data_IF_215797634972
#
_entry.id   IF_215797634972
#
_cell.length_a   1.000
_cell.length_b   1.000
_cell.length_c   1.000
_cell.angle_alpha   90.00
_cell.angle_beta   90.00
_cell.angle_gamma   90.00
#
_symmetry.space_group_name_H-M   'P 1'
#
loop_
_entity.id
_entity.type
_entity.pdbx_description
1 polymer ?
#
# COMPACT_ATOMS: atom_id res chain seq x y z
N UNK A 1 -44.51 81.87 18.90
CA UNK A 1 -44.53 80.61 17.60
C UNK A 1 -43.29 80.48 17.65
N UNK A 2 -42.60 79.51 18.43
CA UNK A 2 -41.36 78.95 18.21
C UNK A 2 -40.60 78.27 17.19
N UNK A 3 -40.03 78.74 15.90
CA UNK A 3 -39.36 77.92 14.51
C UNK A 3 -38.40 76.82 15.51
N UNK A 4 -38.35 75.81 15.38
CA UNK A 4 -37.82 74.44 15.69
C UNK A 4 -36.82 74.68 14.30
N UNK A 5 -35.38 74.93 14.42
CA UNK A 5 -33.89 74.63 13.35
C UNK A 5 -34.35 73.07 13.22
N UNK A 6 -34.10 72.58 12.27
CA UNK A 6 -33.75 71.38 11.83
C UNK A 6 -32.14 71.11 11.25
N UNK A 7 -31.69 70.50 12.70
CA UNK A 7 -29.95 70.57 12.32
C UNK A 7 -29.84 68.67 11.41
N UNK A 8 -29.40 69.24 9.37
CA UNK A 8 -28.85 68.25 8.69
C UNK A 8 -27.72 67.85 9.93
N UNK A 9 -27.99 66.62 10.08
CA UNK A 9 -26.31 65.66 10.51
C UNK A 9 -26.06 65.27 9.48
N UNK A 10 -24.53 65.59 8.93
CA UNK A 10 -23.98 65.60 7.51
C UNK A 10 -23.00 64.70 7.86
N UNK A 11 -23.72 62.88 7.82
CA UNK A 11 -23.44 61.49 7.88
C UNK A 11 -22.25 61.39 6.97
N UNK A 12 -20.77 61.73 7.32
CA UNK A 12 -19.58 61.48 6.57
C UNK A 12 -19.26 59.98 6.17
N UNK A 13 -19.71 59.31 4.85
CA UNK A 13 -19.70 57.67 4.82
C UNK A 13 -18.16 57.31 4.71
N UNK A 14 -17.74 56.99 5.68
CA UNK A 14 -16.51 55.74 5.97
C UNK A 14 -15.82 55.42 4.57
N UNK A 15 -14.95 55.38 4.01
CA UNK A 15 -14.45 55.40 2.71
C UNK A 15 -13.94 53.14 2.98
N UNK A 16 -15.08 52.45 2.54
CA UNK A 16 -15.03 50.83 2.61
C UNK A 16 -14.00 50.75 1.93
N UNK A 17 -12.57 50.67 3.05
CA UNK A 17 -12.04 49.71 2.76
C UNK A 17 -11.69 48.62 2.38
N UNK A 18 -11.25 48.66 0.93
CA UNK A 18 -11.48 47.01 -0.13
C UNK A 18 -10.40 46.42 0.73
N UNK A 19 -10.60 45.47 1.30
CA UNK A 19 -9.51 44.41 1.37
C UNK A 19 -9.20 43.49 0.40
N UNK A 20 -7.95 43.55 0.32
CA UNK A 20 -7.10 43.04 -0.72
C UNK A 20 -7.71 41.12 -0.68
N UNK A 21 -8.22 41.00 -1.51
CA UNK A 21 -8.81 39.43 -2.13
C UNK A 21 -8.32 38.24 -2.09
N UNK A 22 -6.87 38.65 -1.28
CA UNK A 22 -5.82 37.58 -1.20
C UNK A 22 -5.33 37.62 0.15
N UNK A 23 -6.34 36.47 0.75
CA UNK A 23 -6.34 35.95 1.85
C UNK A 23 -5.28 34.56 1.49
N UNK A 24 -4.16 34.73 2.57
CA UNK A 24 -3.27 32.96 2.36
C UNK A 24 -4.23 32.12 3.11
N UNK A 25 -4.99 31.30 1.97
CA UNK A 25 -5.10 29.80 2.17
C UNK A 25 -4.13 29.07 2.03
N UNK A 26 -3.27 29.06 3.50
CA UNK A 26 -2.83 27.69 3.74
C UNK A 26 -3.69 26.49 4.21
N UNK A 27 -2.78 25.16 3.37
CA UNK A 27 -3.84 24.27 3.36
C UNK A 27 -2.86 23.58 4.68
N UNK A 28 -3.84 22.96 5.55
CA UNK A 28 -3.74 22.89 6.81
C UNK A 28 -2.97 21.55 6.93
N UNK A 29 -2.24 21.28 7.94
CA UNK A 29 -0.88 20.48 7.83
C UNK A 29 -1.18 18.90 7.65
N UNK A 30 -1.68 18.59 8.55
CA UNK A 30 -2.39 17.07 8.14
C UNK A 30 -2.97 16.95 7.14
N UNK A 31 -3.91 17.84 6.41
CA UNK A 31 -4.16 17.83 4.70
C UNK A 31 -2.77 17.65 4.05
N UNK A 32 -1.40 18.39 4.36
CA UNK A 32 -0.79 18.48 3.48
C UNK A 32 -0.29 16.57 3.64
N UNK A 33 -0.26 15.96 5.04
CA UNK A 33 0.49 15.06 5.48
C UNK A 33 -0.61 14.24 4.43
N UNK A 34 -1.82 13.71 4.46
CA UNK A 34 -2.55 13.08 3.69
C UNK A 34 -2.37 13.20 2.26
N UNK A 35 -2.51 14.46 1.78
CA UNK A 35 -2.27 14.55 0.57
C UNK A 35 -0.62 14.16 -0.34
N UNK A 36 0.33 14.16 0.39
CA UNK A 36 1.33 13.57 0.47
C UNK A 36 1.37 12.04 0.68
N UNK A 37 0.98 11.45 0.98
CA UNK A 37 0.86 9.97 1.38
C UNK A 37 0.04 9.53 0.24
N UNK A 38 -0.94 10.19 -0.47
CA UNK A 38 -2.15 9.93 -1.68
C UNK A 38 -0.85 10.36 -2.16
N UNK A 39 -0.33 11.26 -2.38
CA UNK A 39 0.97 11.31 -4.15
C UNK A 39 2.15 9.70 -4.06
N UNK A 40 2.44 9.47 -2.49
CA UNK A 40 2.66 8.25 -2.18
C UNK A 40 2.46 6.82 -3.33
N UNK A 41 1.19 6.78 -2.31
CA UNK A 41 0.07 5.67 -3.24
C UNK A 41 0.01 5.55 -4.64
N UNK A 42 -0.05 6.96 -4.67
CA UNK A 42 -0.46 7.17 -6.64
C UNK A 42 0.87 6.64 -7.56
N UNK A 43 2.13 7.10 -6.47
CA UNK A 43 3.00 6.65 -7.52
C UNK A 43 3.35 5.11 -7.42
N UNK A 44 2.82 4.01 -6.37
CA UNK A 44 3.42 2.95 -6.22
C UNK A 44 2.43 2.36 -6.92
N UNK A 45 1.43 2.98 -7.00
CA UNK A 45 0.20 2.16 -8.35
C UNK A 45 0.41 2.68 -9.78
N UNK A 46 1.42 3.91 -9.89
CA UNK A 46 1.59 3.84 -11.72
C UNK A 46 2.67 2.85 -11.68
N UNK A 47 4.01 2.99 -10.84
CA UNK A 47 4.75 1.98 -10.74
C UNK A 47 4.32 0.99 -11.14
N UNK A 48 3.68 -0.18 -10.13
CA UNK A 48 2.87 -0.92 -10.31
C UNK A 48 1.90 -1.65 -11.63
N UNK A 49 1.41 -0.37 -11.92
CA UNK A 49 0.49 -0.17 -13.71
C UNK A 49 1.75 -0.35 -14.67
N UNK A 50 2.84 0.60 -14.62
CA UNK A 50 4.05 0.34 -15.92
C UNK A 50 4.43 -0.66 -15.39
N UNK A 51 5.30 -1.66 -14.34
CA UNK A 51 5.96 -2.59 -14.64
C UNK A 51 5.12 -4.47 -14.94
N UNK A 52 3.59 -4.00 -14.45
CA UNK A 52 2.28 -5.13 -14.66
C UNK A 52 1.98 -5.16 -16.10
N UNK A 53 2.24 -4.28 -17.08
CA UNK A 53 1.68 -3.83 -18.26
C UNK A 53 1.74 -5.05 -19.04
N UNK A 54 2.65 -6.49 -18.89
CA UNK A 54 2.89 -7.53 -19.91
C UNK A 54 2.00 -8.53 -19.28
N UNK A 55 1.81 -8.58 -17.66
CA UNK A 55 0.71 -9.25 -16.93
C UNK A 55 0.10 -8.43 -15.68
N UNK A 56 -0.87 -7.69 -16.79
CA UNK A 56 -1.94 -6.56 -15.67
C UNK A 56 -2.65 -8.11 -14.55
N UNK A 57 -2.37 -7.84 -12.93
CA UNK A 57 -2.69 -8.83 -11.94
C UNK A 57 -3.65 -7.47 -11.01
N UNK A 58 -4.74 -7.51 -10.36
CA UNK A 58 -5.05 -7.07 -9.30
C UNK A 58 -6.05 -7.80 -8.19
N UNK A 59 -5.57 -7.41 -7.26
CA UNK A 59 -6.28 -8.23 -5.80
C UNK A 59 -7.40 -7.31 -5.51
N UNK A 60 -8.40 -8.02 -5.54
CA UNK A 60 -9.75 -6.94 -5.35
C UNK A 60 -11.26 -7.95 -4.72
N UNK A 61 -11.31 -7.79 -3.14
CA UNK A 61 -12.42 -8.63 -2.21
C UNK A 61 -11.63 -9.86 -2.21
N UNK A 62 -10.65 -10.29 -2.20
CA UNK A 62 -10.05 -11.47 -2.18
C UNK A 62 -10.37 -12.91 -3.43
N UNK A 63 -10.28 -11.99 -4.55
CA UNK A 63 -9.85 -12.35 -6.21
C UNK A 63 -8.79 -11.91 -6.68
N UNK A 64 -8.21 -12.74 -7.22
CA UNK A 64 -6.92 -12.45 -8.25
C UNK A 64 -7.75 -11.83 -9.47
N UNK A 65 -7.54 -10.70 -10.10
CA UNK A 65 -8.18 -10.52 -11.55
C UNK A 65 -6.90 -10.59 -12.53
N UNK A 66 -7.00 -10.87 -13.62
CA UNK A 66 -6.00 -11.03 -14.30
C UNK A 66 -6.54 -10.40 -15.98
N UNK A 67 -5.54 -9.57 -16.72
CA UNK A 67 -5.68 -9.45 -18.18
C UNK A 67 -6.58 -7.88 -18.16
N UNK A 68 -7.22 -7.95 -18.78
CA UNK A 68 -7.75 -6.09 -19.31
C UNK A 68 -8.56 -5.32 -18.35
N UNK A 69 -9.17 -6.68 -17.85
CA UNK A 69 -9.94 -5.73 -16.58
C UNK A 69 -8.95 -5.70 -15.44
N UNK A 70 -7.99 -6.16 -15.11
CA UNK A 70 -7.31 -5.54 -14.12
C UNK A 70 -6.49 -4.71 -14.25
N UNK A 71 -6.37 -4.26 -15.81
CA UNK A 71 -5.57 -3.11 -15.89
C UNK A 71 -6.40 -1.92 -16.35
N UNK A 72 -7.95 -2.06 -16.88
CA UNK A 72 -9.11 -0.76 -16.47
C UNK A 72 -8.98 -0.55 -14.77
N UNK A 73 -8.75 -1.55 -13.91
CA UNK A 73 -8.82 -1.13 -12.33
C UNK A 73 -8.07 -0.64 -12.21
N UNK A 74 -6.88 -1.41 -12.37
CA UNK A 74 -5.59 -0.72 -11.80
C UNK A 74 -5.70 0.82 -12.32
N UNK A 75 -5.83 1.43 -13.56
CA UNK A 75 -6.14 2.25 -14.31
C UNK A 75 -7.29 3.48 -13.56
N UNK A 76 -8.31 3.21 -13.10
CA UNK A 76 -9.25 3.73 -12.54
C UNK A 76 -9.40 3.83 -11.25
N UNK A 77 -8.80 3.18 -10.27
CA UNK A 77 -7.69 3.71 -8.78
C UNK A 77 -6.71 5.16 -9.21
N UNK A 78 -5.61 4.50 -10.07
CA UNK A 78 -4.65 5.86 -10.63
C UNK A 78 -5.69 7.24 -10.87
N UNK A 79 -6.51 7.07 -11.80
CA UNK A 79 -7.40 8.30 -11.78
C UNK A 79 -8.68 8.80 -10.03
N UNK A 80 -8.83 8.24 -9.96
CA UNK A 80 -9.12 8.50 -8.59
C UNK A 80 -8.18 8.79 -7.58
N UNK A 81 -7.46 8.55 -7.19
CA UNK A 81 -5.99 8.99 -6.73
C UNK A 81 -5.53 9.99 -6.85
N UNK A 82 -5.24 10.32 -8.08
CA UNK A 82 -5.32 11.77 -8.93
C UNK A 82 -6.34 12.99 -8.38
N UNK A 83 -7.62 12.41 -8.38
CA UNK A 83 -8.71 13.11 -8.01
C UNK A 83 -9.12 13.66 -6.89
N UNK A 84 -8.58 12.58 -5.88
CA UNK A 84 -8.44 13.03 -4.56
C UNK A 84 -7.33 14.26 -3.99
N UNK A 85 -6.12 13.63 -4.85
CA UNK A 85 -4.80 14.81 -3.94
C UNK A 85 -5.94 16.06 -4.85
N UNK A 86 -5.95 16.19 -6.02
CA UNK A 86 -6.43 17.84 -6.45
C UNK A 86 -7.80 17.94 -5.64
N UNK A 87 -8.46 17.26 -5.16
CA UNK A 87 -9.79 17.50 -4.07
C UNK A 87 -9.21 18.00 -2.50
N UNK A 88 -8.08 17.56 -2.70
CA UNK A 88 -7.39 17.86 -0.83
C UNK A 88 -6.73 19.02 -0.91
N UNK A 89 -6.42 19.09 -1.85
CA UNK A 89 -4.89 20.42 -2.12
C UNK A 89 -5.62 21.48 -2.17
N UNK A 90 -6.93 21.48 -2.94
CA UNK A 90 -8.19 22.40 -3.01
C UNK A 90 -9.11 22.90 -2.12
N UNK A 91 -8.99 21.74 -1.13
CA UNK A 91 -10.22 21.15 -0.40
C UNK A 91 -12.03 21.31 -0.94
N UNK A 92 -12.15 20.41 -1.71
CA UNK A 92 -13.45 20.55 -2.31
C UNK A 92 -14.13 19.53 -1.48
N UNK A 93 -15.15 19.98 -1.02
CA UNK A 93 -16.15 19.24 0.17
C UNK A 93 -16.24 18.03 -0.56
N UNK A 94 -16.58 17.57 -2.20
CA UNK A 94 -16.55 16.07 -2.42
C UNK A 94 -15.61 15.40 -2.08
N UNK A 95 -14.05 15.23 -1.83
CA UNK A 95 -13.20 14.95 -1.37
C UNK A 95 -13.13 14.52 -0.36
N UNK A 96 -14.04 14.91 0.61
CA UNK A 96 -13.92 14.52 2.43
C UNK A 96 -14.97 13.06 1.58
N UNK A 97 -16.40 13.05 1.06
CA UNK A 97 -16.93 11.87 0.99
C UNK A 97 -16.39 10.79 0.30
N UNK A 98 -15.43 11.09 -1.28
CA UNK A 98 -14.91 10.10 -1.96
C UNK A 98 -13.98 9.42 -0.58
N UNK A 99 -13.33 10.43 0.04
CA UNK A 99 -12.58 9.19 0.50
C UNK A 99 -12.65 8.50 1.63
N UNK A 100 -14.12 9.08 2.24
CA UNK A 100 -14.47 8.29 3.33
C UNK A 100 -15.09 6.70 2.89
N UNK A 101 -15.76 7.01 1.37
CA UNK A 101 -16.11 6.09 0.50
C UNK A 101 -14.62 4.73 0.08
N UNK A 102 -13.11 5.85 0.03
CA UNK A 102 -12.12 4.81 -0.37
C UNK A 102 -12.00 4.51 0.48
N UNK A 103 -11.27 4.86 1.70
CA UNK A 103 -10.37 4.50 2.79
C UNK A 103 -11.51 2.95 3.62
N UNK A 104 -13.19 3.36 4.00
CA UNK A 104 -14.34 2.19 3.83
C UNK A 104 -13.75 1.48 3.35
N UNK A 105 -14.28 1.48 1.53
CA UNK A 105 -13.72 0.26 1.03
C UNK A 105 -12.45 -0.48 0.64
N UNK A 106 -11.30 0.17 0.93
CA UNK A 106 -10.39 -0.37 1.41
C UNK A 106 -9.97 -1.50 2.67
N UNK A 107 -11.03 -0.88 4.04
CA UNK A 107 -11.25 -1.75 5.32
C UNK A 107 -11.93 -2.77 4.91
N UNK A 108 -13.06 -2.78 4.04
CA UNK A 108 -14.20 -3.69 3.97
C UNK A 108 -13.54 -4.80 2.71
N UNK A 109 -12.34 -3.92 1.84
CA UNK A 109 -11.43 -4.78 1.01
C UNK A 109 -10.19 -6.02 2.25
N UNK A 110 -9.50 -5.48 2.91
CA UNK A 110 -8.52 -5.82 3.87
C UNK A 110 -9.50 -7.41 4.76
N UNK A 111 -11.07 -7.04 5.13
CA UNK A 111 -11.86 -7.99 5.58
C UNK A 111 -12.01 -9.42 4.75
N UNK A 112 -12.66 -8.85 3.35
CA UNK A 112 -12.79 -9.88 2.89
C UNK A 112 -11.56 -10.39 2.28
N UNK A 113 -10.74 -10.09 1.77
CA UNK A 113 -9.53 -10.57 1.51
C UNK A 113 -9.01 -11.32 2.52
N UNK A 114 -8.93 -11.66 3.69
CA UNK A 114 -8.54 -12.55 4.82
C UNK A 114 -9.88 -13.62 4.85
N UNK A 115 -10.84 -13.46 4.94
CA UNK A 115 -11.40 -14.66 4.94
C UNK A 115 -11.47 -15.24 3.19
N UNK A 116 -11.47 -14.57 2.37
CA UNK A 116 -11.87 -15.28 1.24
C UNK A 116 -10.37 -16.19 0.54
N UNK A 117 -9.01 -15.87 1.62
CA UNK A 117 -8.04 -16.49 1.42
C UNK A 117 -7.70 -17.94 1.90
N UNK A 118 -8.56 -18.35 0.81
CA UNK A 118 -8.26 -20.21 1.40
C UNK A 118 -7.33 -21.38 1.09
N UNK A 119 -5.97 -19.92 0.39
CA UNK A 119 -4.76 -20.69 -0.21
C UNK A 119 -3.70 -21.19 0.88
N UNK A 120 -3.66 -22.37 0.28
CA UNK A 120 -2.33 -22.87 1.00
C UNK A 120 -0.62 -22.24 1.00
N UNK A 121 -1.13 -20.68 1.09
CA UNK A 121 0.32 -19.98 0.81
C UNK A 121 1.40 -20.15 1.89
N UNK A 122 2.90 -19.97 1.86
CA UNK A 122 3.80 -19.99 2.07
C UNK A 122 3.22 -19.50 3.36
N UNK A 123 3.83 -20.04 4.16
CA UNK A 123 3.76 -18.99 6.48
C UNK A 123 4.18 -17.70 6.02
N UNK A 124 5.95 -16.99 5.17
CA UNK A 124 6.12 -16.06 5.21
C UNK A 124 5.00 -14.93 4.39
N UNK A 125 4.03 -15.58 3.18
CA UNK A 125 3.58 -14.79 2.66
C UNK A 125 2.30 -14.44 3.17
N UNK A 126 1.92 -15.70 4.07
CA UNK A 126 0.37 -15.51 5.16
C UNK A 126 1.31 -14.21 6.03
N UNK A 127 2.01 -14.50 6.76
CA UNK A 127 2.60 -13.74 7.55
C UNK A 127 2.47 -11.79 6.90
N UNK A 128 3.00 -11.39 5.80
CA UNK A 128 3.13 -10.53 5.25
C UNK A 128 1.34 -10.01 4.49
N UNK A 129 1.03 -11.10 4.57
CA UNK A 129 -0.95 -10.94 4.25
C UNK A 129 -1.33 -10.35 5.14
N UNK A 130 -1.61 -11.09 6.48
CA UNK A 130 -1.67 -10.50 7.80
C UNK A 130 -1.46 -8.84 8.11
N UNK A 131 0.23 -9.41 7.75
CA UNK A 131 0.47 -7.37 8.12
C UNK A 131 -0.22 -6.96 7.46
N UNK A 132 -0.11 -6.84 6.52
CA UNK A 132 -0.75 -6.24 5.38
C UNK A 132 -2.14 -5.71 5.79
N UNK A 133 -3.03 -6.63 5.97
CA UNK A 133 -4.25 -6.64 6.73
C UNK A 133 -4.50 -5.99 7.83
N UNK A 134 -3.41 -5.81 9.27
CA UNK A 134 -3.38 -5.00 9.64
C UNK A 134 -3.08 -3.73 9.60
N UNK A 135 -2.21 -3.20 8.52
CA UNK A 135 -1.71 -2.13 8.59
C UNK A 135 -2.79 -1.60 7.58
N UNK A 136 -3.47 -2.04 6.82
CA UNK A 136 -4.80 -1.71 6.20
C UNK A 136 -5.77 -1.06 7.20
N UNK A 137 -5.95 -1.63 8.17
CA UNK A 137 -7.10 -1.32 8.77
C UNK A 137 -6.98 -0.52 10.04
N UNK A 138 -5.71 -0.30 10.22
CA UNK A 138 -5.00 0.59 11.04
C UNK A 138 -4.88 1.77 10.37
N UNK A 139 -4.14 2.23 9.47
CA UNK A 139 -4.05 3.68 8.57
C UNK A 139 -5.06 3.62 8.03
N UNK A 140 -6.12 3.09 7.42
CA UNK A 140 -7.57 3.50 6.70
C UNK A 140 -8.33 4.26 8.00
N UNK A 141 -8.33 3.07 9.28
CA UNK A 141 -9.05 3.55 10.56
C UNK A 141 -8.32 4.95 10.95
N UNK A 142 -7.05 5.21 10.96
CA UNK A 142 -6.67 6.36 11.64
C UNK A 142 -6.94 7.70 11.17
N UNK A 143 -6.92 7.29 9.05
CA UNK A 143 -7.30 8.74 8.41
C UNK A 143 -8.66 8.96 8.43
N UNK A 144 -9.42 8.20 8.27
CA UNK A 144 -10.91 8.14 8.66
C UNK A 144 -11.81 8.85 9.72
N UNK A 145 -10.72 8.44 11.04
CA UNK A 145 -10.88 9.28 12.19
C UNK A 145 -10.12 10.75 12.17
N UNK A 146 -9.53 10.99 11.45
CA UNK A 146 -8.62 12.54 11.26
C UNK A 146 -9.62 13.05 10.10
N UNK A 147 -9.92 12.81 8.89
CA UNK A 147 -11.33 13.21 8.21
C UNK A 147 -12.45 13.67 8.60
N UNK A 148 -13.04 12.55 9.69
CA UNK A 148 -14.11 13.50 10.62
C UNK A 148 -14.08 14.29 11.40
N UNK A 149 -12.70 14.07 12.48
CA UNK A 149 -12.54 14.96 13.20
C UNK A 149 -12.37 16.21 12.57
N UNK A 150 -11.29 16.19 11.28
CA UNK A 150 -11.06 17.59 10.45
C UNK A 150 -12.02 18.04 9.68
N UNK A 151 -13.79 17.50 9.40
CA UNK A 151 -14.52 17.77 8.47
C UNK A 151 -14.46 18.91 8.10
N UNK A 152 -14.63 19.85 8.88
CA UNK A 152 -14.66 21.77 8.41
C UNK A 152 -13.60 22.26 7.65
N UNK A 153 -12.32 20.97 7.74
CA UNK A 153 -11.31 21.72 6.40
C UNK A 153 -11.74 21.36 5.03
N UNK A 154 -13.14 20.69 4.60
CA UNK A 154 -13.39 21.01 3.09
C UNK A 154 -14.89 21.47 3.47
N UNK A 155 -15.46 21.59 4.16
CA UNK A 155 -16.82 22.15 4.35
C UNK A 155 -16.98 24.05 4.30
N UNK A 156 -15.65 24.29 5.18
CA UNK A 156 -15.52 25.97 5.50
C UNK A 156 -15.10 26.78 4.20
N UNK A 157 -15.73 27.31 3.49
CA UNK A 157 -14.96 28.17 2.40
C UNK A 157 -13.98 29.05 2.29
N UNK A 158 -13.77 29.86 3.80
CA UNK A 158 -13.40 30.52 4.37
C UNK A 158 -12.38 30.50 5.50
N UNK A 159 -11.70 28.96 5.46
CA UNK A 159 -10.57 28.35 6.44
C UNK A 159 -9.49 29.27 6.68
N UNK A 160 -9.71 30.66 7.63
CA UNK A 160 -8.54 31.31 8.11
C UNK A 160 -7.59 30.20 8.38
N UNK A 161 -6.09 31.09 8.48
CA UNK A 161 -4.83 30.04 8.97
C UNK A 161 -5.36 30.27 10.27
N UNK A 162 -5.72 28.26 10.91
CA UNK A 162 -5.31 28.52 12.14
C UNK A 162 -4.28 28.06 13.29
N UNK A 163 -4.10 28.54 14.16
CA UNK A 163 -2.59 27.73 14.53
C UNK A 163 -2.80 25.96 14.47
N UNK A 164 -1.90 25.34 14.37
CA UNK A 164 -1.39 23.88 13.62
C UNK A 164 -2.04 23.16 15.03
N UNK A 165 -3.27 22.38 14.51
CA UNK A 165 -4.28 21.63 15.64
C UNK A 165 -3.40 20.47 16.12
N UNK A 166 -3.62 20.61 17.74
CA UNK A 166 -3.41 19.11 17.99
C UNK A 166 -3.65 18.05 17.42
N UNK A 167 -4.62 18.18 16.98
CA UNK A 167 -5.36 16.96 15.81
C UNK A 167 -4.26 16.24 14.72
N UNK A 168 -3.79 17.57 13.89
CA UNK A 168 -2.95 17.22 12.83
C UNK A 168 -1.53 16.96 13.45
N UNK A 169 -1.03 17.23 14.82
CA UNK A 169 -0.12 16.71 15.19
C UNK A 169 0.15 15.23 15.70
N UNK A 170 -1.22 14.62 16.31
CA UNK A 170 -1.32 13.46 16.88
C UNK A 170 -1.91 12.57 15.17
N UNK A 171 -2.41 13.47 14.41
CA UNK A 171 -2.51 11.99 12.93
C UNK A 171 -0.82 12.33 12.60
N UNK A 172 -0.10 13.21 12.43
CA UNK A 172 1.08 12.78 12.05
C UNK A 172 2.01 12.13 12.90
N UNK A 173 1.73 12.37 14.20
CA UNK A 173 3.08 11.55 14.76
C UNK A 173 2.62 10.08 14.74
N UNK A 174 1.38 9.81 15.38
CA UNK A 174 0.47 8.17 14.85
C UNK A 174 1.18 7.80 13.78
N UNK A 175 0.85 8.70 12.57
CA UNK A 175 1.37 8.06 11.37
C UNK A 175 2.78 7.67 11.15
N UNK A 176 3.60 8.47 11.49
CA UNK A 176 5.35 8.46 11.90
C UNK A 176 5.62 6.82 12.25
N UNK A 177 4.52 6.45 13.79
CA UNK A 177 4.77 5.56 14.75
C UNK A 177 4.37 4.70 13.95
N UNK A 178 3.25 4.24 13.13
CA UNK A 178 3.01 3.11 12.39
C UNK A 178 4.28 2.79 11.38
N UNK A 179 4.03 3.31 10.73
CA UNK A 179 5.41 3.59 9.67
C UNK A 179 6.71 3.04 9.99
N UNK A 180 7.05 3.61 11.03
CA UNK A 180 8.33 2.91 11.93
C UNK A 180 8.22 1.70 12.75
N UNK A 181 6.69 1.10 12.81
CA UNK A 181 6.81 -0.17 13.33
C UNK A 181 6.49 -1.30 12.51
N UNK A 182 6.05 -0.64 11.21
CA UNK A 182 5.54 -1.45 9.90
C UNK A 182 7.48 -1.92 9.89
N UNK A 183 8.18 -0.88 9.16
CA UNK A 183 9.62 -1.34 8.66
C UNK A 183 10.05 -2.08 9.64
N UNK A 184 10.08 -2.07 11.16
CA UNK A 184 10.99 -2.96 11.56
C UNK A 184 10.10 -4.15 11.81
N UNK A 185 8.92 -4.28 11.76
CA UNK A 185 8.13 -6.09 11.30
C UNK A 185 8.82 -5.92 10.03
N UNK A 186 9.00 -5.28 9.00
CA UNK A 186 9.36 -5.79 7.87
C UNK A 186 10.64 -6.46 7.67
N UNK A 187 11.56 -5.45 8.25
CA UNK A 187 12.96 -5.61 8.50
C UNK A 187 13.26 -7.39 9.54
N UNK A 188 12.37 -7.32 10.49
CA UNK A 188 12.16 -8.34 11.36
C UNK A 188 11.92 -10.15 10.41
N UNK A 189 10.92 -10.00 9.52
CA UNK A 189 10.89 -10.45 8.74
C UNK A 189 11.96 -11.05 7.64
N UNK A 190 12.05 -9.88 6.86
CA UNK A 190 12.87 -9.78 5.67
C UNK A 190 14.52 -11.17 6.17
N UNK A 191 14.88 -10.36 7.44
CA UNK A 191 16.20 -11.27 8.17
C UNK A 191 15.56 -12.80 8.53
N UNK A 192 14.77 -12.61 9.61
CA UNK A 192 14.08 -14.09 9.60
C UNK A 192 13.92 -15.00 8.18
N UNK A 193 13.20 -14.90 7.07
CA UNK A 193 13.16 -15.10 5.73
C UNK A 193 14.56 -15.59 5.50
N UNK A 194 16.17 -14.54 5.48
CA UNK A 194 17.08 -15.07 5.02
C UNK A 194 17.92 -15.66 5.65
N UNK A 195 18.03 -15.77 7.01
CA UNK A 195 18.27 -16.74 7.79
C UNK A 195 17.84 -18.30 7.67
N UNK A 196 16.78 -18.05 7.84
CA UNK A 196 16.03 -19.31 7.38
C UNK A 196 16.58 -19.94 6.08
N UNK A 197 16.49 -19.20 4.97
CA UNK A 197 16.56 -19.79 3.62
C UNK A 197 18.49 -20.45 3.32
N UNK A 198 19.08 -19.27 4.25
CA UNK A 198 20.48 -19.95 4.31
C UNK A 198 20.82 -20.91 4.62
N UNK A 199 20.31 -21.54 6.02
CA UNK A 199 20.11 -22.52 7.08
C UNK A 199 19.58 -23.73 5.86
N UNK A 200 18.74 -23.77 5.70
CA UNK A 200 17.98 -24.51 4.56
C UNK A 200 18.71 -25.05 3.64
N UNK A 201 19.17 -23.73 2.84
CA UNK A 201 20.35 -24.53 1.51
C UNK A 201 21.64 -25.13 1.52
N UNK A 202 22.14 -24.44 2.82
CA UNK A 202 23.86 -25.11 3.62
C UNK A 202 23.40 -26.25 3.80
N UNK A 203 22.58 -27.02 4.52
CA UNK A 203 21.74 -28.18 5.29
C UNK A 203 21.57 -29.44 3.73
N UNK A 204 20.75 -28.33 2.88
CA UNK A 204 20.56 -29.34 1.89
C UNK A 204 21.52 -29.35 0.71
N UNK A 205 22.69 -28.51 0.55
CA UNK A 205 23.78 -28.64 -0.55
C UNK A 205 24.38 -29.58 0.61
N UNK A 206 24.57 -29.93 1.50
CA UNK A 206 25.32 -30.85 2.02
C UNK A 206 24.79 -31.98 2.39
N UNK A 207 23.87 -32.04 2.34
CA UNK A 207 22.64 -33.56 1.97
C UNK A 207 22.84 -34.39 0.65
N UNK A 208 22.44 -33.43 -0.42
CA UNK A 208 22.40 -33.52 -2.09
C UNK A 208 23.78 -34.09 -2.53
N UNK A 209 25.20 -33.36 -1.82
CA UNK A 209 26.70 -33.24 -2.01
C UNK A 209 27.31 -34.93 -2.31
N UNK A 210 27.88 -34.94 -3.41
CA UNK A 210 27.21 -36.57 -4.18
C UNK A 210 26.31 -37.42 -4.24
N UNK A 211 25.35 -37.08 -4.20
CA UNK A 211 24.23 -38.10 -4.52
C UNK A 211 24.16 -38.11 -5.99
N UNK A 212 23.50 -39.05 -6.75
CA UNK A 212 23.44 -39.27 -7.63
C UNK A 212 21.76 -38.87 -7.86
N UNK A 213 21.04 -38.47 -9.07
CA UNK A 213 19.98 -38.02 -9.54
C UNK A 213 18.77 -38.77 -8.94
N UNK A 214 18.72 -39.74 -8.83
CA UNK A 214 17.90 -40.70 -8.68
C UNK A 214 17.71 -40.60 -6.51
N UNK A 215 18.88 -40.57 -6.36
CA UNK A 215 18.86 -40.37 -4.56
C UNK A 215 18.20 -38.64 -4.12
N UNK A 216 18.87 -37.86 -4.93
CA UNK A 216 18.74 -36.46 -5.16
C UNK A 216 17.03 -36.00 -4.98
N UNK A 217 16.82 -36.56 -6.17
CA UNK A 217 15.06 -36.86 -6.25
C UNK A 217 14.47 -37.60 -5.39
N UNK A 218 14.81 -38.45 -4.56
CA UNK A 218 13.86 -39.47 -3.48
C UNK A 218 13.97 -38.33 -2.71
N UNK A 219 15.39 -37.94 -1.74
CA UNK A 219 15.71 -36.97 -1.09
C UNK A 219 14.95 -35.74 -0.62
N UNK A 220 14.48 -35.12 -1.88
CA UNK A 220 13.97 -33.73 -2.33
C UNK A 220 12.22 -34.26 -2.23
N UNK A 221 11.91 -35.48 -2.31
CA UNK A 221 10.64 -35.64 -2.60
C UNK A 221 9.76 -36.23 -1.21
N UNK A 222 10.82 -36.25 -0.25
CA UNK A 222 10.52 -36.88 1.15
C UNK A 222 10.31 -35.98 2.32
N UNK A 223 11.10 -34.52 1.45
CA UNK A 223 10.79 -33.11 2.07
C UNK A 223 9.33 -33.04 1.95
N UNK A 224 8.85 -31.92 3.41
CA UNK A 224 7.47 -30.77 2.89
C UNK A 224 7.68 -29.66 3.13
N UNK A 225 6.73 -29.17 2.48
CA UNK A 225 6.83 -27.40 2.11
C UNK A 225 8.07 -26.83 1.96
N UNK A 226 8.63 -25.66 2.55
CA UNK A 226 9.50 -25.00 2.09
C UNK A 226 10.85 -25.85 1.89
N UNK A 227 11.03 -26.61 2.74
CA UNK A 227 11.96 -28.00 2.74
C UNK A 227 12.28 -28.43 1.25
N UNK A 228 11.17 -29.03 0.63
CA UNK A 228 11.06 -29.87 -0.52
C UNK A 228 11.51 -28.90 -1.56
N UNK A 229 10.70 -27.33 -1.72
CA UNK A 229 11.09 -26.53 -2.84
C UNK A 229 12.26 -26.13 -2.97
N UNK A 230 12.94 -25.85 -1.93
CA UNK A 230 14.36 -25.68 -1.86
C UNK A 230 15.27 -26.58 -2.54
N UNK A 231 15.05 -27.69 -2.19
CA UNK A 231 15.86 -29.13 -2.25
C UNK A 231 15.70 -28.98 -3.90
N UNK A 232 14.57 -28.95 -4.38
CA UNK A 232 14.29 -29.11 -5.96
C UNK A 232 14.75 -27.77 -6.78
N UNK A 233 15.37 -26.67 -6.10
CA UNK A 233 15.78 -25.65 -6.40
C UNK A 233 17.17 -26.16 -6.98
N UNK A 234 17.84 -26.20 -5.34
CA UNK A 234 19.48 -26.52 -5.07
C UNK A 234 19.69 -27.78 -6.15
N UNK A 235 18.89 -29.03 -6.35
CA UNK A 235 18.98 -29.93 -7.25
C UNK A 235 18.80 -29.48 -8.90
N UNK A 236 18.09 -28.76 -9.35
CA UNK A 236 17.74 -27.86 -10.79
C UNK A 236 19.26 -27.21 -10.91
N UNK A 237 20.07 -26.59 -9.75
CA UNK A 237 20.79 -26.06 -10.13
C UNK A 237 22.53 -26.42 -9.91
N UNK A 238 21.99 -27.87 -10.00
CA UNK A 238 23.68 -28.83 -10.47
C UNK A 238 23.85 -29.07 -11.62
N UNK A 239 24.95 -28.61 -11.92
CA UNK A 239 25.35 -28.20 -13.52
C UNK A 239 25.74 -29.82 -14.31
N UNK A 240 25.94 -30.65 -13.25
CA UNK A 240 26.16 -32.43 -13.68
C UNK A 240 24.75 -33.24 -14.16
N UNK A 241 23.90 -32.63 -13.96
CA UNK A 241 22.05 -33.00 -14.56
C UNK A 241 21.94 -32.36 -15.64
N UNK A 242 21.20 -33.09 -16.22
CA UNK A 242 20.75 -32.89 -17.78
C UNK A 242 19.92 -31.89 -17.56
N UNK A 243 19.42 -30.83 -19.29
CA UNK A 243 18.51 -29.89 -18.90
C UNK A 243 16.79 -30.43 -18.54
N UNK A 244 16.73 -31.63 -19.33
CA UNK A 244 15.99 -31.95 -18.40
C UNK A 244 15.30 -32.46 -17.66
N UNK A 245 16.13 -32.98 -16.71
CA UNK A 245 15.82 -32.91 -15.49
C UNK A 245 15.83 -31.58 -14.28
N UNK A 246 17.04 -31.47 -14.90
CA UNK A 246 16.94 -29.82 -14.14
C UNK A 246 15.72 -29.16 -14.52
N UNK A 247 14.61 -28.68 -15.75
CA UNK A 247 13.70 -28.76 -16.08
C UNK A 247 12.73 -29.05 -15.17
N UNK A 248 12.47 -30.42 -14.82
CA UNK A 248 11.26 -31.41 -14.19
C UNK A 248 11.63 -31.53 -12.58
N UNK A 249 13.13 -30.90 -12.20
CA UNK A 249 13.05 -30.42 -10.80
C UNK A 249 12.49 -29.14 -10.89
N UNK A 250 12.35 -28.08 -11.46
CA UNK A 250 11.92 -26.79 -11.40
C UNK A 250 9.96 -27.02 -11.24
N UNK A 251 9.78 -28.02 -12.10
CA UNK A 251 8.16 -28.22 -12.27
C UNK A 251 8.06 -28.86 -11.03
N UNK A 252 8.48 -29.08 -10.03
CA UNK A 252 8.37 -30.04 -8.73
C UNK A 252 8.02 -29.04 -7.49
N UNK A 253 8.44 -27.81 -8.13
CA UNK A 253 8.33 -26.98 -6.67
C UNK A 253 7.00 -26.21 -7.08
N UNK A 254 6.46 -26.10 -5.65
CA UNK A 254 4.78 -25.54 -5.31
C UNK A 254 5.14 -24.32 -4.96
N UNK A 255 5.90 -23.31 -4.63
CA UNK A 255 5.92 -22.42 -4.84
C UNK A 255 6.32 -21.29 -6.42
N UNK A 256 5.64 -20.47 -6.04
CA UNK A 256 5.54 -19.56 -7.84
C UNK A 256 7.21 -18.77 -7.81
N UNK A 257 7.30 -18.43 -6.24
CA UNK A 257 8.85 -17.68 -6.14
C UNK A 257 9.85 -18.39 -6.67
N UNK A 258 9.92 -19.59 -5.90
CA UNK A 258 11.31 -20.61 -5.92
C UNK A 258 11.19 -20.56 -7.13
N UNK A 259 9.96 -21.35 -7.66
CA UNK A 259 9.45 -22.10 -9.60
C UNK A 259 10.01 -20.65 -10.15
N UNK A 260 9.69 -19.51 -10.09
CA UNK A 260 10.41 -18.66 -10.76
C UNK A 260 11.97 -18.41 -10.82
N UNK A 261 12.59 -18.55 -9.74
CA UNK A 261 13.70 -18.52 -9.70
C UNK A 261 14.68 -19.54 -9.86
N UNK A 262 13.58 -20.64 -10.15
CA UNK A 262 14.60 -22.10 -10.66
C UNK A 262 14.60 -21.84 -12.44
N UNK A 263 13.92 -21.25 -13.09
CA UNK A 263 13.60 -21.28 -14.55
C UNK A 263 14.54 -20.12 -14.55
N UNK A 264 14.67 -18.99 -13.82
CA UNK A 264 15.48 -17.91 -14.14
C UNK A 264 17.11 -18.33 -14.45
N UNK A 265 17.55 -19.08 -13.42
CA UNK A 265 18.52 -19.48 -12.66
C UNK A 265 18.92 -20.53 -14.12
N UNK A 266 18.09 -21.55 -14.88
CA UNK A 266 18.36 -22.00 -15.82
C UNK A 266 18.56 -21.69 -17.69
N UNK A 267 18.28 -20.12 -17.33
CA UNK A 267 18.46 -19.56 -18.75
C UNK A 267 20.01 -18.74 -18.47
N UNK A 268 20.63 -18.53 -17.48
CA UNK A 268 22.08 -18.37 -17.61
C UNK A 268 23.03 -19.45 -17.75
#
# INVERSE_FOLDING_TARGET
>A
MKKRGVSQKNKKRHPRKIIPFHKDYTIPLGIRVLSGYLIILFLFFMLYFILGISTPTTYVLGKIIRGADASAFNFAIAVLLAFLVYGYLNRKEWAFEVSVVWFGFGILNAFLSLFLHEGNSFSVLRNISLLSFFITLVVNGLILWYLFSERDYFVVRSYHKKPVQKKDLAFLYSLILIWACVFLVLVGLGLNFYNKTIRLSKATIAELKGSYLEEAQQKCSEKKGQEKDVCYLIMANNPEFDVSDRYQACRSINSDFYKFTCYQSMTQ
#
